data_IF_815557886432
#
_entry.id   IF_815557886432
#
_cell.length_a   1.000
_cell.length_b   1.000
_cell.length_c   1.000
_cell.angle_alpha   90.00
_cell.angle_beta   90.00
_cell.angle_gamma   90.00
#
_symmetry.space_group_name_H-M   'P 1'
#
loop_
_entity.id
_entity.type
_entity.pdbx_description
1 polymer ?
#
# COMPACT_ATOMS: atom_id res chain seq x y z
N UNK A 1 23.43 18.56 -3.14
CA UNK A 1 22.19 19.52 -2.54
C UNK A 1 21.39 18.43 -1.74
N UNK A 2 21.51 18.63 -0.40
CA UNK A 2 20.40 17.36 0.41
C UNK A 2 18.57 18.11 0.45
N UNK A 3 18.49 17.42 -0.77
CA UNK A 3 17.10 17.72 -1.06
C UNK A 3 16.84 16.33 -0.36
N UNK A 4 15.21 17.34 0.64
CA UNK A 4 14.83 16.67 1.50
C UNK A 4 13.63 15.09 0.08
N UNK A 5 14.25 14.47 1.10
CA UNK A 5 13.02 12.90 -0.17
C UNK A 5 12.11 12.71 0.14
N UNK A 6 12.34 13.09 1.59
CA UNK A 6 10.73 12.58 1.96
C UNK A 6 10.19 13.91 2.45
N UNK A 7 9.04 14.22 2.17
CA UNK A 7 7.89 15.33 2.39
C UNK A 7 7.11 15.59 3.68
N UNK A 8 6.19 14.20 3.74
CA UNK A 8 5.22 13.96 4.55
C UNK A 8 4.74 13.30 4.92
N UNK A 9 3.38 12.70 5.93
CA UNK A 9 2.73 11.49 5.70
C UNK A 9 1.61 11.42 4.47
N UNK A 10 1.30 10.27 4.03
CA UNK A 10 0.98 10.44 2.93
C UNK A 10 -0.57 10.22 3.42
N UNK A 11 -0.45 9.09 3.81
CA UNK A 11 -1.68 8.14 4.87
C UNK A 11 -1.23 7.51 5.89
N UNK A 12 -2.04 7.27 6.60
CA UNK A 12 -2.03 6.08 8.04
C UNK A 12 -3.04 5.05 7.35
N UNK A 13 -2.71 3.98 7.76
CA UNK A 13 -4.14 3.08 6.98
C UNK A 13 -3.96 1.76 8.44
N UNK A 14 -5.58 1.89 8.92
CA UNK A 14 -6.13 1.03 10.04
C UNK A 14 -6.55 -0.26 9.42
N UNK A 15 -6.09 -1.42 10.34
CA UNK A 15 -6.78 -2.31 10.12
C UNK A 15 -7.91 -2.55 11.12
N UNK A 16 -9.03 -3.20 10.77
CA UNK A 16 -9.89 -3.22 11.79
C UNK A 16 -11.00 -4.45 11.26
N UNK A 17 -11.77 -5.20 12.48
CA UNK A 17 -12.68 -6.04 11.80
C UNK A 17 -13.77 -5.38 11.00
N UNK A 18 -14.70 -6.16 10.47
CA UNK A 18 -15.85 -6.61 9.56
C UNK A 18 -17.03 -5.40 10.29
N UNK A 19 -17.16 -6.21 11.76
CA UNK A 19 -18.49 -5.84 12.30
C UNK A 19 -17.91 -4.42 12.67
N UNK A 20 -16.67 -3.92 12.92
CA UNK A 20 -16.31 -2.90 13.53
C UNK A 20 -16.46 -1.25 12.44
N UNK A 21 -16.60 -1.44 11.07
CA UNK A 21 -16.29 -0.76 10.08
C UNK A 21 -17.04 0.62 10.19
N UNK A 22 -18.60 0.14 10.64
CA UNK A 22 -18.76 1.56 10.84
C UNK A 22 -18.99 2.46 11.63
N UNK A 23 -18.83 1.37 12.80
CA UNK A 23 -18.20 2.45 14.39
C UNK A 23 -16.86 3.25 13.71
N UNK A 24 -16.48 2.59 12.84
CA UNK A 24 -14.68 3.15 12.77
C UNK A 24 -15.29 4.53 11.69
N UNK A 25 -15.54 3.98 10.80
CA UNK A 25 -15.96 5.45 9.86
C UNK A 25 -17.14 6.38 10.99
N UNK A 26 -18.20 6.14 11.80
CA UNK A 26 -18.59 7.16 12.13
C UNK A 26 -17.73 8.08 13.46
N UNK A 27 -16.65 7.59 13.96
CA UNK A 27 -15.73 7.72 15.00
C UNK A 27 -14.94 9.01 14.12
N UNK A 28 -14.35 8.64 12.43
CA UNK A 28 -13.30 9.44 12.04
C UNK A 28 -14.58 10.32 10.74
N UNK A 29 -15.74 10.29 10.98
CA UNK A 29 -16.61 11.17 10.74
C UNK A 29 -17.26 12.16 11.62
N UNK A 30 -17.14 12.05 12.82
CA UNK A 30 -16.77 13.19 14.43
C UNK A 30 -15.42 14.27 14.01
N UNK A 31 -14.11 13.88 13.01
CA UNK A 31 -13.30 14.56 13.36
C UNK A 31 -13.19 15.24 12.03
N UNK A 32 -14.26 15.02 11.25
CA UNK A 32 -14.46 15.62 10.09
C UNK A 32 -13.95 15.23 8.34
N UNK A 33 -13.65 13.51 8.89
CA UNK A 33 -13.36 13.16 7.67
C UNK A 33 -14.77 12.13 7.21
N UNK A 34 -14.36 12.03 5.45
CA UNK A 34 -15.34 11.72 4.86
C UNK A 34 -14.48 10.07 3.61
N UNK A 35 -15.43 9.60 3.32
CA UNK A 35 -14.97 8.82 2.62
C UNK A 35 -15.05 9.14 1.07
N UNK A 36 -13.53 9.00 1.05
CA UNK A 36 -13.46 9.33 -0.91
C UNK A 36 -13.34 8.48 -1.92
N UNK A 37 -12.79 6.97 -1.30
CA UNK A 37 -12.69 5.89 -1.83
C UNK A 37 -12.98 4.80 -1.47
N UNK A 38 -13.42 3.56 -2.37
CA UNK A 38 -13.87 2.36 -1.57
C UNK A 38 -13.62 1.30 -2.99
N UNK A 39 -12.60 0.46 -2.17
CA UNK A 39 -11.79 -0.62 -3.21
C UNK A 39 -12.13 -1.87 -2.28
N UNK A 40 -12.17 -3.23 -3.06
CA UNK A 40 -12.35 -4.10 -3.31
C UNK A 40 -11.43 -5.01 -3.95
N UNK A 41 -10.38 -5.63 -3.57
CA UNK A 41 -9.63 -6.38 -4.22
C UNK A 41 -10.49 -8.31 -3.68
N UNK A 42 -9.26 -8.55 -5.17
CA UNK A 42 -10.09 -10.39 -5.39
C UNK A 42 -9.44 -11.39 -4.83
N UNK A 43 -7.76 -11.09 -4.93
CA UNK A 43 -7.33 -12.24 -4.95
C UNK A 43 -6.58 -12.35 -3.46
N UNK A 44 -6.64 -11.37 -2.87
CA UNK A 44 -6.66 -11.07 -1.04
C UNK A 44 -7.88 -10.29 -0.51
N UNK A 45 -9.25 -11.19 -0.51
CA UNK A 45 -10.28 -10.37 -0.67
C UNK A 45 -10.92 -9.64 1.11
N UNK A 46 -10.43 -8.53 0.26
CA UNK A 46 -10.20 -7.57 1.44
C UNK A 46 -11.34 -5.81 0.55
N UNK A 47 -11.80 -5.20 1.83
CA UNK A 47 -12.35 -4.09 1.56
C UNK A 47 -11.68 -2.60 1.94
N UNK A 48 -10.73 -1.84 1.10
CA UNK A 48 -9.98 -0.93 1.60
C UNK A 48 -11.34 0.43 1.26
N UNK A 49 -11.05 1.26 2.19
CA UNK A 49 -11.87 2.73 2.41
C UNK A 49 -11.12 3.72 2.58
N UNK A 50 -11.06 4.53 2.17
CA UNK A 50 -9.93 5.66 2.43
C UNK A 50 -10.80 7.31 2.22
N UNK A 51 -10.61 7.79 3.45
CA UNK A 51 -10.78 9.16 4.07
C UNK A 51 -10.27 10.28 4.08
N UNK A 52 -10.64 11.18 3.62
CA UNK A 52 -10.18 12.50 4.19
C UNK A 52 -10.26 13.70 5.11
N UNK A 53 -9.97 14.22 5.45
CA UNK A 53 -10.42 15.38 6.43
C UNK A 53 -9.94 16.81 5.73
N UNK A 54 -10.26 17.83 5.16
CA UNK A 54 -10.17 19.20 5.11
C UNK A 54 -10.66 19.62 3.79
N UNK A 55 -10.74 20.83 3.00
CA UNK A 55 -10.61 21.10 1.54
C UNK A 55 -9.50 21.81 1.13
N UNK A 56 -8.16 21.29 1.29
CA UNK A 56 -6.61 21.79 0.47
C UNK A 56 -6.91 21.58 -0.68
N UNK A 57 -6.57 23.14 -1.28
CA UNK A 57 -7.04 23.20 -2.80
C UNK A 57 -5.01 22.65 -3.18
N UNK A 58 -5.27 22.11 -4.01
CA UNK A 58 -4.05 21.89 -4.73
C UNK A 58 -3.74 20.52 -3.98
N UNK A 59 -4.17 19.56 -3.15
CA UNK A 59 -3.36 18.91 -1.97
C UNK A 59 -4.71 17.97 -1.81
N UNK A 60 -5.29 17.08 -1.71
CA UNK A 60 -6.32 16.21 -1.50
C UNK A 60 -6.13 15.53 -0.30
N UNK A 61 -4.39 15.14 0.08
CA UNK A 61 -4.45 14.52 1.03
C UNK A 61 -3.32 15.02 2.45
N UNK A 62 -4.15 16.22 2.16
CA UNK A 62 -3.16 17.19 3.58
C UNK A 62 -3.65 16.10 5.12
N UNK A 63 -4.90 15.62 4.69
CA UNK A 63 -5.05 14.63 6.44
C UNK A 63 -6.08 13.34 5.71
N UNK A 64 -5.03 12.27 5.46
CA UNK A 64 -5.66 11.42 4.64
C UNK A 64 -5.69 10.09 5.45
N UNK A 65 -6.48 9.19 5.45
CA UNK A 65 -6.59 8.12 6.71
C UNK A 65 -6.89 6.86 6.00
N UNK A 66 -6.95 5.13 5.99
CA UNK A 66 -7.68 4.13 5.79
C UNK A 66 -7.97 3.30 6.29
N UNK A 67 -9.22 2.55 6.38
CA UNK A 67 -9.59 1.17 6.75
C UNK A 67 -9.46 0.21 5.72
N UNK A 68 -8.73 -1.16 5.96
CA UNK A 68 -8.86 -2.36 5.50
C UNK A 68 -9.25 -3.40 6.41
N UNK A 69 -10.42 -4.00 5.68
CA UNK A 69 -11.16 -5.09 6.58
C UNK A 69 -11.31 -6.19 5.50
N UNK A 70 -11.61 -7.73 6.10
CA UNK A 70 -11.67 -8.43 5.17
C UNK A 70 -12.79 -9.43 5.75
N UNK A 71 -13.55 -10.07 5.68
CA UNK A 71 -14.18 -11.36 5.21
C UNK A 71 -13.60 -12.23 5.70
N UNK A 72 -12.45 -12.64 5.21
CA UNK A 72 -11.58 -14.30 5.22
C UNK A 72 -11.00 -14.09 6.04
N UNK A 73 -11.52 -15.08 6.96
CA UNK A 73 -10.43 -15.03 8.59
C UNK A 73 -9.05 -15.48 8.03
N UNK A 74 -8.92 -15.69 7.23
CA UNK A 74 -7.19 -16.27 7.33
C UNK A 74 -6.47 -15.13 6.24
N UNK A 75 -7.49 -14.07 5.54
CA UNK A 75 -6.46 -12.69 5.10
C UNK A 75 -5.51 -12.34 6.18
N UNK A 76 -4.44 -11.51 5.37
CA UNK A 76 -3.49 -11.43 6.08
C UNK A 76 -3.52 -10.01 6.88
N UNK A 77 -4.72 -9.44 6.63
CA UNK A 77 -5.44 -8.26 7.54
C UNK A 77 -6.42 -8.85 8.68
N UNK A 78 -6.79 -10.15 8.88
CA UNK A 78 -7.70 -10.95 9.79
C UNK A 78 -6.13 -11.50 10.84
N UNK A 79 -5.27 -11.97 9.62
CA UNK A 79 -4.05 -12.26 10.76
C UNK A 79 -3.20 -11.34 11.46
N UNK A 80 -3.30 -10.18 11.18
CA UNK A 80 -2.38 -8.66 11.98
C UNK A 80 -3.57 -8.65 13.14
N UNK A 81 -5.14 -8.75 13.53
CA UNK A 81 -5.77 -8.16 14.15
C UNK A 81 -5.38 -9.36 15.03
N UNK A 82 -5.24 -11.01 14.69
CA UNK A 82 -5.58 -12.07 15.56
C UNK A 82 -4.28 -11.84 16.61
N UNK A 83 -2.50 -11.21 16.56
CA UNK A 83 -1.85 -11.12 16.45
C UNK A 83 -1.46 -9.82 17.62
N UNK A 84 -2.35 -8.58 16.65
CA UNK A 84 -1.75 -7.43 17.48
C UNK A 84 -3.08 -6.27 17.74
N UNK A 85 -4.12 -7.00 17.77
CA UNK A 85 -5.40 -6.09 18.13
C UNK A 85 -5.33 -5.61 16.59
N UNK A 86 -6.42 -4.95 16.60
CA UNK A 86 -7.26 -3.60 15.19
C UNK A 86 -6.13 -2.43 15.81
N UNK A 87 -5.66 -1.77 14.90
CA UNK A 87 -4.55 -0.43 14.85
C UNK A 87 -4.04 -0.13 13.45
N UNK A 88 -3.45 0.31 13.87
CA UNK A 88 -2.53 0.62 12.52
C UNK A 88 -2.05 0.02 11.70
N UNK A 89 -1.53 -0.36 10.81
CA UNK A 89 -0.72 -1.10 10.02
C UNK A 89 -0.11 -0.54 9.53
N UNK A 90 0.41 0.44 8.84
CA UNK A 90 1.15 1.11 7.90
C UNK A 90 0.62 2.66 8.46
N UNK A 91 1.93 3.07 8.10
CA UNK A 91 2.33 4.45 7.84
C UNK A 91 3.09 4.64 6.27
N UNK A 92 2.32 5.42 5.67
CA UNK A 92 2.82 5.84 3.92
C UNK A 92 3.37 7.09 4.04
N UNK A 93 4.75 7.69 3.21
CA UNK A 93 5.46 8.28 3.60
C UNK A 93 5.94 8.83 2.00
N UNK A 94 5.32 10.37 1.53
CA UNK A 94 5.50 10.91 0.44
C UNK A 94 6.89 10.86 0.21
N UNK A 95 7.65 10.69 -1.30
CA UNK A 95 8.49 10.79 -1.98
C UNK A 95 8.46 11.60 -2.77
N UNK A 96 9.57 12.75 -2.90
CA UNK A 96 9.32 13.86 -3.88
C UNK A 96 9.31 13.48 -4.91
N UNK A 97 8.25 13.95 -6.01
CA UNK A 97 8.01 13.58 -7.46
C UNK A 97 8.97 14.15 -8.16
N UNK A 98 10.47 14.35 -7.83
CA UNK A 98 11.62 14.57 -9.04
C UNK A 98 12.17 13.43 -8.22
N UNK A 99 12.61 12.60 -7.24
CA UNK A 99 13.67 11.59 -6.90
C UNK A 99 13.38 10.59 -7.57
N UNK A 100 14.35 9.75 -7.59
CA UNK A 100 14.32 8.63 -7.93
C UNK A 100 14.16 7.22 -7.08
N UNK A 101 12.92 6.65 -7.12
CA UNK A 101 12.43 5.99 -6.21
C UNK A 101 13.19 4.67 -6.14
N UNK A 102 13.69 3.91 -7.22
CA UNK A 102 14.21 3.11 -7.45
C UNK A 102 15.87 3.18 -6.89
N UNK A 103 16.15 4.13 -6.95
CA UNK A 103 17.92 4.31 -6.53
C UNK A 103 17.81 4.47 -5.05
N UNK A 104 16.11 5.22 -4.58
CA UNK A 104 16.54 5.06 -2.80
C UNK A 104 15.94 4.43 -2.25
N UNK A 105 15.59 3.05 -2.82
CA UNK A 105 15.18 1.67 -2.73
C UNK A 105 16.60 1.15 -2.35
N UNK A 106 17.47 1.15 -3.34
CA UNK A 106 18.81 1.01 -3.47
C UNK A 106 19.55 1.10 -2.07
N UNK A 107 19.87 2.96 -1.79
CA UNK A 107 20.36 2.96 -1.11
C UNK A 107 19.94 2.92 0.59
N UNK A 108 18.49 2.53 0.27
CA UNK A 108 17.80 2.41 1.73
C UNK A 108 18.27 0.78 1.95
N UNK A 109 18.37 0.13 1.20
CA UNK A 109 19.15 -1.32 1.27
C UNK A 109 20.31 -1.61 1.60
N UNK A 110 21.16 -0.84 1.10
CA UNK A 110 22.46 -0.85 1.68
C UNK A 110 22.63 -0.01 3.04
N UNK A 111 21.45 0.57 3.40
CA UNK A 111 21.91 1.21 4.56
C UNK A 111 21.00 -0.06 5.94
N UNK A 112 20.89 -1.23 5.45
CA UNK A 112 19.97 -2.42 6.33
C UNK A 112 18.48 -2.26 6.16
N UNK A 113 17.86 -1.46 5.04
CA UNK A 113 16.11 -1.52 5.37
C UNK A 113 15.96 -2.28 4.83
N UNK A 114 15.33 -3.47 4.15
CA UNK A 114 14.42 -4.56 3.95
C UNK A 114 13.10 -4.25 3.06
N UNK A 115 12.53 -4.71 2.00
CA UNK A 115 11.34 -4.00 1.60
C UNK A 115 10.66 -6.00 1.13
N UNK A 116 9.62 -5.60 1.16
CA UNK A 116 8.72 -7.11 0.76
C UNK A 116 8.41 -7.05 -0.85
N UNK A 117 8.64 -5.32 -1.60
CA UNK A 117 8.45 -6.04 -2.85
C UNK A 117 9.67 -4.86 -3.62
N UNK A 118 9.37 -4.84 -5.32
CA UNK A 118 10.49 -3.85 -5.51
C UNK A 118 9.46 -2.96 -5.50
N UNK A 119 9.84 -1.70 -5.73
CA UNK A 119 8.78 -0.19 -6.61
C UNK A 119 7.65 -0.92 -7.45
N UNK A 120 6.67 -0.69 -7.00
CA UNK A 120 5.05 -0.83 -7.77
C UNK A 120 5.21 -0.15 -8.42
N UNK A 121 4.30 0.07 -9.36
CA UNK A 121 4.14 1.13 -10.36
C UNK A 121 2.86 0.71 -11.11
N UNK A 122 1.81 2.10 -11.03
CA UNK A 122 0.25 1.99 -11.99
C UNK A 122 0.79 3.53 -12.47
N UNK A 123 -0.44 3.22 -13.16
CA UNK A 123 -0.49 4.85 -14.25
C UNK A 123 -1.80 4.45 -14.36
N UNK A 124 -2.43 5.79 -14.41
CA UNK A 124 -3.97 6.04 -14.99
C UNK A 124 -4.33 6.38 -16.27
N UNK A 125 -5.39 6.69 -16.67
CA UNK A 125 -5.88 6.63 -18.07
C UNK A 125 -5.30 7.92 -18.62
N UNK A 126 -4.90 9.06 -17.70
CA UNK A 126 -4.68 10.17 -18.07
C UNK A 126 -3.14 10.37 -18.05
N UNK A 127 -2.41 9.58 -17.71
CA UNK A 127 -0.61 9.22 -17.42
C UNK A 127 -0.35 9.66 -16.38
N UNK A 128 -0.67 10.21 -15.04
CA UNK A 128 -0.62 10.59 -14.03
C UNK A 128 -0.36 8.65 -13.55
N UNK A 129 0.74 8.76 -12.17
CA UNK A 129 1.43 7.82 -11.92
C UNK A 129 1.74 7.50 -10.55
N UNK A 130 1.19 6.69 -9.74
CA UNK A 130 1.34 5.81 -8.30
C UNK A 130 2.73 5.12 -8.48
N UNK A 131 3.68 5.51 -7.56
CA UNK A 131 4.86 4.33 -7.49
C UNK A 131 4.62 3.76 -5.55
N UNK A 132 4.90 2.66 -5.52
CA UNK A 132 4.18 2.45 -4.47
C UNK A 132 5.83 1.17 -4.16
N UNK A 133 6.42 1.35 -2.62
CA UNK A 133 7.39 0.36 -2.19
C UNK A 133 7.26 0.02 -0.32
N UNK A 134 6.84 -1.19 -0.23
CA UNK A 134 6.69 -1.29 1.09
C UNK A 134 7.85 -1.99 1.85
N UNK A 135 8.27 -1.70 3.13
CA UNK A 135 9.46 -1.78 3.61
C UNK A 135 9.31 -3.36 4.13
N UNK A 136 9.76 -4.55 4.99
CA UNK A 136 9.49 -5.23 5.38
C UNK A 136 9.23 -5.41 6.84
N UNK A 137 8.39 -5.92 7.53
CA UNK A 137 8.09 -6.21 8.35
C UNK A 137 9.02 -6.47 9.36
N UNK A 138 9.12 -6.29 10.51
CA UNK A 138 10.30 -7.20 11.50
C UNK A 138 9.76 -8.28 12.60
N UNK A 139 8.43 -8.37 12.28
CA UNK A 139 7.88 -9.49 12.74
C UNK A 139 6.78 -10.28 11.87
N UNK A 140 6.21 -11.27 11.85
CA UNK A 140 5.36 -11.83 10.47
C UNK A 140 3.94 -11.61 11.17
N UNK A 141 3.33 -10.26 10.05
CA UNK A 141 2.48 -9.83 10.24
C UNK A 141 1.94 -8.63 10.53
N UNK A 142 3.55 -7.97 10.88
CA UNK A 142 3.58 -6.98 11.89
C UNK A 142 3.51 -5.33 11.02
N UNK A 143 3.72 -4.26 11.80
CA UNK A 143 3.55 -2.95 11.04
C UNK A 143 4.78 -2.96 9.62
N UNK A 144 4.09 -2.48 9.19
CA UNK A 144 5.27 -1.83 7.91
C UNK A 144 5.04 -0.08 7.35
N UNK A 145 5.96 0.05 6.81
CA UNK A 145 6.06 1.27 6.07
C UNK A 145 6.12 1.34 4.57
N UNK A 146 5.16 2.45 4.18
CA UNK A 146 5.42 2.13 2.90
C UNK A 146 5.53 3.67 1.84
N UNK A 147 6.43 3.53 1.26
CA UNK A 147 6.91 4.86 0.72
C UNK A 147 5.93 5.13 -0.73
N UNK A 148 5.76 6.24 -1.08
CA UNK A 148 4.37 6.62 -1.78
C UNK A 148 5.26 7.78 -3.13
N UNK A 149 4.63 7.63 -3.76
CA UNK A 149 5.63 8.60 -5.41
C UNK A 149 4.51 8.80 -6.31
N UNK A 150 3.77 10.07 -5.72
CA UNK A 150 2.45 10.23 -6.79
C UNK A 150 3.24 11.21 -8.03
N UNK A 151 2.82 11.03 -9.18
CA UNK A 151 3.50 11.86 -10.18
C UNK A 151 2.11 12.22 -11.12
N UNK A 152 2.75 13.77 -11.31
CA UNK A 152 1.58 14.37 -12.11
C UNK A 152 1.36 13.73 -13.70
N UNK A 153 0.32 13.88 -14.64
CA UNK A 153 -0.14 13.32 -15.68
C UNK A 153 1.06 14.92 -16.38
N UNK A 154 1.13 14.37 -17.74
CA UNK A 154 1.70 15.59 -18.51
C UNK A 154 0.69 16.84 -18.23
N UNK A 155 -0.73 17.17 -18.56
CA UNK A 155 -1.18 18.15 -17.99
C UNK A 155 -1.62 18.45 -16.61
N UNK A 156 -0.82 18.07 -15.60
CA UNK A 156 -0.55 18.44 -14.23
C UNK A 156 -2.01 17.95 -13.43
N UNK A 157 -2.53 16.88 -14.03
CA UNK A 157 -3.52 16.07 -12.99
C UNK A 157 -2.57 15.25 -12.31
N UNK A 158 -3.27 15.51 -10.52
CA UNK A 158 -2.58 14.42 -9.82
C UNK A 158 -3.62 12.86 -9.86
N UNK A 159 -2.60 12.13 -9.44
CA UNK A 159 -3.69 10.68 -9.14
C UNK A 159 -3.46 10.79 -7.47
N UNK A 160 -5.02 10.85 -7.16
CA UNK A 160 -5.38 10.97 -6.08
C UNK A 160 -6.30 9.16 -5.30
N UNK A 161 -6.14 8.27 -5.71
CA UNK A 161 -6.81 7.67 -5.46
C UNK A 161 -5.40 6.79 -5.32
N UNK A 162 -6.05 5.22 -4.56
CA UNK A 162 -5.03 3.94 -4.62
C UNK A 162 -5.39 2.74 -5.49
N UNK A 163 -4.84 2.18 -5.85
CA UNK A 163 -4.84 0.60 -7.18
C UNK A 163 -4.67 0.09 -6.86
N UNK A 164 -5.92 -0.95 -7.05
CA UNK A 164 -5.91 -2.44 -6.49
C UNK A 164 -4.81 -3.46 -6.75
N UNK A 165 -4.29 -3.08 -8.19
CA UNK A 165 -3.43 -4.03 -8.66
C UNK A 165 -1.90 -4.21 -7.31
N UNK A 166 -1.48 -2.61 -7.10
CA UNK A 166 -0.28 -2.22 -6.28
C UNK A 166 -1.14 -2.91 -5.11
N UNK A 167 -1.92 -2.94 -4.34
CA UNK A 167 -3.11 -3.50 -3.15
C UNK A 167 -2.77 -4.94 -3.16
N UNK A 168 -3.24 -5.97 -4.19
CA UNK A 168 -2.70 -7.25 -4.20
C UNK A 168 -1.62 -7.69 -4.38
N UNK A 169 -0.62 -6.60 -4.92
CA UNK A 169 0.60 -7.31 -4.90
C UNK A 169 1.52 -6.87 -3.51
N UNK A 170 0.95 -6.24 -2.67
CA UNK A 170 1.30 -5.88 -1.40
C UNK A 170 0.87 -7.50 -0.30
N UNK A 171 -0.32 -7.32 -0.68
CA UNK A 171 -0.84 -8.57 0.30
C UNK A 171 -0.25 -9.38 0.05
N UNK A 172 -0.38 -10.03 -1.28
CA UNK A 172 0.86 -11.11 -1.43
C UNK A 172 1.69 -11.28 -1.03
N UNK A 173 2.73 -10.14 -1.29
CA UNK A 173 4.34 -9.97 -0.51
C UNK A 173 4.56 -9.97 1.00
N UNK A 174 3.11 -9.21 1.20
CA UNK A 174 3.22 -9.44 3.24
C UNK A 174 3.07 -10.57 3.57
N UNK A 175 1.99 -11.41 3.12
CA UNK A 175 1.57 -12.77 3.49
C UNK A 175 3.13 -13.41 3.36
N UNK A 176 3.40 -13.30 2.21
CA UNK A 176 4.80 -14.54 1.62
C UNK A 176 5.79 -14.39 2.42
N UNK A 177 6.31 -12.68 2.89
CA UNK A 177 7.29 -12.20 3.60
C UNK A 177 6.89 -12.90 4.91
N UNK A 178 6.15 -12.84 5.68
CA UNK A 178 5.64 -12.92 6.86
C UNK A 178 5.90 -14.68 7.26
N UNK A 179 5.27 -15.12 6.28
CA UNK A 179 5.51 -16.70 6.35
C UNK A 179 7.11 -17.19 6.45
N UNK A 180 7.49 -16.25 5.44
CA UNK A 180 9.31 -16.61 5.93
C UNK A 180 10.15 -16.37 6.89
N UNK A 181 9.36 -15.26 7.65
CA UNK A 181 10.10 -14.71 9.04
C UNK A 181 9.48 -15.67 9.83
N UNK A 182 8.13 -16.24 9.54
CA UNK A 182 7.89 -17.74 10.74
C UNK A 182 8.80 -18.69 10.82
N UNK A 183 9.46 -19.00 9.44
CA UNK A 183 9.89 -20.58 9.08
C UNK A 183 11.44 -20.16 9.78
N UNK A 184 12.03 -19.01 9.77
CA UNK A 184 13.49 -18.67 10.44
C UNK A 184 13.43 -16.77 11.14
N UNK A 185 12.83 -17.73 12.51
CA UNK A 185 13.23 -17.11 13.71
C UNK A 185 13.94 -16.36 14.41
N UNK A 186 15.25 -17.33 13.92
CA UNK A 186 16.48 -16.38 14.77
C UNK A 186 17.35 -15.96 13.29
N UNK A 187 16.59 -15.37 12.28
CA UNK A 187 17.20 -14.35 11.43
C UNK A 187 17.00 -13.28 11.21
N UNK A 188 17.51 -12.39 11.96
CA UNK A 188 17.36 -11.09 11.88
C UNK A 188 17.67 -10.45 10.32
N UNK A 189 18.71 -11.07 9.27
CA UNK A 189 19.29 -10.33 8.36
C UNK A 189 18.44 -11.29 7.04
N UNK A 190 17.66 -10.50 6.04
CA UNK A 190 16.47 -11.23 5.10
C UNK A 190 17.27 -11.15 4.12
N UNK A 191 18.49 -10.97 4.37
CA UNK A 191 19.86 -11.32 2.58
C UNK A 191 19.12 -12.53 1.58
N UNK A 192 18.57 -13.40 2.33
CA UNK A 192 17.94 -14.66 1.84
C UNK A 192 16.68 -14.52 1.81
N UNK A 193 16.28 -13.92 1.84
CA UNK A 193 14.63 -13.64 1.39
C UNK A 193 14.74 -13.44 0.08
N UNK A 194 14.61 -14.54 -0.70
CA UNK A 194 14.23 -13.86 -2.31
C UNK A 194 12.27 -14.32 -2.33
N UNK A 195 12.09 -12.92 -2.97
CA UNK A 195 10.49 -13.26 -3.23
C UNK A 195 10.26 -14.28 -4.37
N UNK A 196 9.55 -15.06 -4.12
CA UNK A 196 9.05 -15.64 -5.24
C UNK A 196 8.70 -14.85 -6.59
N UNK A 197 9.60 -15.10 -7.84
CA UNK A 197 9.75 -14.14 -8.55
C UNK A 197 7.59 -13.89 -9.09
N UNK A 198 7.61 -12.52 -8.99
CA UNK A 198 6.23 -11.82 -9.67
C UNK A 198 6.28 -12.78 -10.87
N UNK A 199 5.14 -13.87 -11.50
CA UNK A 199 5.11 -14.39 -12.28
C UNK A 199 4.54 -13.40 -13.21
N UNK A 200 5.14 -13.01 -14.63
CA UNK A 200 4.79 -11.79 -15.21
C UNK A 200 3.87 -12.86 -15.91
N UNK A 201 2.33 -13.19 -15.62
CA UNK A 201 1.54 -13.26 -16.30
C UNK A 201 1.11 -12.51 -17.72
N UNK A 202 2.20 -13.08 -18.65
CA UNK A 202 1.60 -12.99 -19.95
C UNK A 202 0.32 -12.67 -19.76
N UNK A 203 -0.23 -11.69 -20.31
CA UNK A 203 -1.66 -11.56 -20.16
C UNK A 203 -2.02 -12.19 -21.48
N UNK A 204 -3.01 -13.44 -22.15
CA UNK A 204 -3.10 -13.93 -24.09
C UNK A 204 -3.64 -12.34 -24.29
N UNK A 205 -3.11 -11.64 -25.54
CA UNK A 205 -3.94 -10.78 -26.61
C UNK A 205 -5.25 -11.64 -26.62
N UNK A 206 -6.29 -11.04 -25.45
CA UNK A 206 -7.54 -11.73 -26.66
C UNK A 206 -7.70 -10.98 -27.91
N UNK A 207 -7.55 -11.39 -28.71
CA UNK A 207 -8.22 -11.16 -30.45
C UNK A 207 -9.49 -11.13 -30.11
N UNK A 208 -10.33 -9.93 -29.77
CA UNK A 208 -11.85 -9.73 -29.63
C UNK A 208 -12.08 -10.37 -31.49
N UNK A 209 -12.48 -11.30 -31.76
CA UNK A 209 -13.03 -12.08 -32.69
C UNK A 209 -14.83 -11.60 -32.71
N UNK A 210 -14.79 -10.48 -33.38
CA UNK A 210 -16.42 -10.13 -33.45
C UNK A 210 -16.99 -11.43 -34.18
N UNK A 211 -18.30 -12.26 -33.72
CA UNK A 211 -18.99 -12.99 -34.27
C UNK A 211 -20.39 -11.86 -35.13
N UNK A 212 -20.63 -11.44 -36.38
CA UNK A 212 -21.55 -10.88 -36.87
C UNK A 212 -21.86 -8.98 -36.67
#
# INVERSE_FOLDING_TARGET
MNSQVIHHIDHVTYVGRHENEEQFLSQWKLFGFNEIQRLQTNQSPATHIALTAGAAAGFPWGTMTGLSISLDEQSPINEFIRRYGEGVQHAAYNIDPQADMEQIQIEMQKSGWQFMTSVLVYKDSHGAKLKQMFSAPSRPYGYFIEFVQRLNSPNGEVYGGFDTHNIEELYESYADFSQWLEAHPNNTSSNLYVSKPTWKRTFPSFEVTRPF
#
